data_IF_649288893160
#
_entry.id   IF_649288893160
#
_cell.length_a   1.000
_cell.length_b   1.000
_cell.length_c   1.000
_cell.angle_alpha   90.00
_cell.angle_beta   90.00
_cell.angle_gamma   90.00
#
_symmetry.space_group_name_H-M   'P 1'
#
loop_
_entity.id
_entity.type
_entity.pdbx_description
1 polymer ?
#
# COMPACT_ATOMS: atom_id res chain seq x y z
N UNK A 1 -4.14 -9.81 -3.88
CA UNK A 1 -4.46 -9.44 -4.87
C UNK A 1 -5.22 -8.20 -5.10
N UNK A 2 -4.62 -7.02 -5.57
CA UNK A 2 -5.48 -5.40 -5.54
C UNK A 2 -5.98 -5.43 -7.05
N UNK A 3 -7.28 -4.95 -6.94
CA UNK A 3 -7.73 -4.59 -8.46
C UNK A 3 -8.12 -2.96 -8.16
N UNK A 4 -7.83 -2.35 -9.34
CA UNK A 4 -7.73 -1.02 -9.72
C UNK A 4 -9.37 -0.16 -9.81
N UNK A 5 -9.76 0.33 -9.47
CA UNK A 5 -11.08 1.37 -9.45
C UNK A 5 -11.39 1.40 -11.05
N UNK A 6 -12.42 1.21 -11.49
CA UNK A 6 -13.34 1.20 -12.35
C UNK A 6 -12.85 0.28 -13.19
N UNK A 7 -13.30 0.88 -14.91
CA UNK A 7 -12.90 -0.01 -15.72
C UNK A 7 -11.58 0.16 -16.11
N UNK A 8 -10.41 0.37 -14.98
CA UNK A 8 -8.92 0.57 -15.35
C UNK A 8 -8.17 -0.45 -15.60
N UNK A 9 -8.61 -1.77 -15.53
CA UNK A 9 -8.28 -3.14 -16.05
C UNK A 9 -6.99 -3.21 -15.15
N UNK A 10 -6.15 -2.37 -13.92
CA UNK A 10 -5.17 -2.24 -13.05
C UNK A 10 -5.22 -3.77 -12.26
N UNK A 11 -4.39 -4.25 -12.07
CA UNK A 11 -4.11 -5.45 -11.30
C UNK A 11 -2.64 -5.22 -10.57
N UNK A 12 -2.78 -5.80 -9.41
CA UNK A 12 -1.59 -6.01 -9.03
C UNK A 12 -1.29 -7.26 -8.00
N UNK A 13 -0.56 -8.08 -8.12
CA UNK A 13 -0.51 -9.49 -7.01
C UNK A 13 1.06 -9.20 -6.37
N UNK A 14 0.82 -9.70 -5.31
CA UNK A 14 2.22 -8.91 -4.59
C UNK A 14 2.83 -11.07 -3.80
N UNK A 15 4.17 -10.80 -4.38
CA UNK A 15 4.62 -12.19 -4.32
C UNK A 15 5.55 -12.34 -2.64
N UNK A 16 5.43 -13.71 -2.22
CA UNK A 16 6.12 -14.01 -1.45
C UNK A 16 7.88 -13.79 -1.95
N UNK A 17 8.48 -13.37 -1.07
CA UNK A 17 9.95 -13.18 -1.27
C UNK A 17 10.78 -13.85 -0.09
N UNK A 18 11.90 -14.40 -0.61
CA UNK A 18 12.71 -15.28 0.52
C UNK A 18 13.46 -14.43 1.48
N UNK A 19 13.54 -14.57 2.72
CA UNK A 19 13.80 -13.72 3.90
C UNK A 19 15.14 -13.29 3.99
N UNK A 20 16.05 -12.75 2.66
CA UNK A 20 17.15 -12.09 2.55
C UNK A 20 17.13 -10.98 1.74
N UNK A 21 15.66 -11.05 0.93
CA UNK A 21 15.44 -9.75 -0.20
C UNK A 21 15.71 -8.36 0.71
N UNK A 22 15.66 -7.47 -0.32
CA UNK A 22 16.03 -6.08 0.39
C UNK A 22 14.59 -5.47 0.51
N UNK A 23 13.40 -6.15 -0.46
CA UNK A 23 12.06 -5.81 -0.06
C UNK A 23 11.51 -6.70 -1.01
N UNK A 24 9.98 -6.52 -0.90
CA UNK A 24 8.97 -7.48 -1.51
C UNK A 24 9.12 -7.32 -2.91
N UNK A 25 7.96 -8.27 -3.70
CA UNK A 25 8.15 -8.30 -5.24
C UNK A 25 6.70 -8.23 -5.58
N UNK A 26 6.37 -6.77 -6.70
CA UNK A 26 4.59 -7.16 -7.19
C UNK A 26 4.90 -7.03 -8.39
N UNK A 27 4.06 -8.21 -9.30
CA UNK A 27 3.27 -8.34 -10.31
C UNK A 27 2.34 -7.10 -10.91
N UNK A 28 2.39 -6.45 -11.73
CA UNK A 28 1.57 -4.88 -11.83
C UNK A 28 0.97 -5.29 -13.78
N UNK A 29 -0.17 -5.32 -13.83
CA UNK A 29 -0.86 -5.85 -14.96
C UNK A 29 -1.56 -4.10 -14.86
N UNK A 30 -1.96 -3.55 -16.20
CA UNK A 30 -2.51 -2.38 -16.72
C UNK A 30 -3.62 -2.90 -17.79
N UNK A 31 -3.66 -4.09 -18.24
CA UNK A 31 -4.48 -4.70 -19.56
C UNK A 31 -5.27 -5.93 -19.35
N UNK A 32 -5.84 -5.84 -17.63
CA UNK A 32 -7.18 -6.79 -17.34
C UNK A 32 -6.16 -7.81 -16.90
N UNK A 33 -5.21 -7.85 -16.29
CA UNK A 33 -4.57 -9.56 -16.27
C UNK A 33 -3.93 -10.00 -17.75
N UNK A 34 -3.95 -9.35 -18.92
CA UNK A 34 -2.97 -9.97 -19.60
C UNK A 34 -1.90 -9.78 -19.79
N UNK A 35 -0.78 -9.14 -19.23
CA UNK A 35 0.49 -9.08 -19.16
C UNK A 35 0.54 -8.30 -17.98
N UNK A 36 1.93 -8.92 -17.79
CA UNK A 36 2.51 -8.67 -16.03
C UNK A 36 3.69 -8.09 -16.19
N UNK A 37 3.99 -7.16 -15.49
CA UNK A 37 5.60 -6.56 -15.32
C UNK A 37 5.78 -6.80 -13.69
N UNK A 38 6.91 -7.33 -13.73
CA UNK A 38 7.52 -7.57 -12.54
C UNK A 38 7.38 -6.14 -11.73
N UNK A 39 7.84 -5.79 -10.63
CA UNK A 39 8.71 -4.58 -10.11
C UNK A 39 9.03 -5.23 -8.58
N UNK A 40 10.60 -4.80 -8.07
CA UNK A 40 10.91 -5.46 -7.03
C UNK A 40 10.73 -4.03 -5.96
N UNK A 41 10.67 -3.93 -4.92
CA UNK A 41 9.81 -2.69 -4.17
C UNK A 41 11.50 -2.62 -3.23
N UNK A 42 11.60 -1.11 -2.38
CA UNK A 42 12.40 -0.54 -1.96
C UNK A 42 12.41 -0.67 -0.17
N UNK A 43 11.17 -1.58 -0.20
CA UNK A 43 10.29 -2.35 1.26
C UNK A 43 9.61 -3.69 1.20
N UNK A 44 9.89 -4.41 2.65
CA UNK A 44 8.47 -5.21 2.81
C UNK A 44 6.92 -4.83 3.14
N UNK A 45 5.94 -4.77 2.21
CA UNK A 45 5.26 -4.40 2.34
C UNK A 45 4.41 -5.38 3.28
N UNK A 46 3.99 -4.31 4.61
CA UNK A 46 2.85 -4.90 5.79
C UNK A 46 0.82 -5.10 4.94
N UNK A 47 0.76 -4.05 4.32
CA UNK A 47 -0.75 -4.26 3.90
C UNK A 47 -0.75 -4.37 2.50
N UNK A 48 -1.72 -4.49 2.07
CA UNK A 48 -2.07 -4.32 1.03
C UNK A 48 -1.84 -3.65 0.27
N UNK A 49 -1.85 -3.09 -0.80
CA UNK A 49 -1.80 -1.74 -1.73
C UNK A 49 -3.00 -0.96 -2.06
N UNK A 50 -3.24 -0.07 -1.70
CA UNK A 50 -4.08 0.93 -1.98
C UNK A 50 -4.48 1.51 -3.25
N UNK A 51 -5.26 1.49 -3.63
CA UNK A 51 -5.33 2.36 -5.05
C UNK A 51 -6.05 3.61 -4.53
N UNK A 52 -5.63 5.10 -5.16
CA UNK A 52 -6.67 6.43 -4.91
C UNK A 52 -8.21 5.90 -5.92
N UNK A 53 -8.90 6.72 -5.38
CA UNK A 53 -10.26 6.69 -5.72
C UNK A 53 -10.33 7.29 -6.92
N UNK A 54 -9.53 8.32 -6.96
CA UNK A 54 -9.55 9.49 -7.95
C UNK A 54 -8.57 9.01 -9.28
N UNK A 55 -7.27 8.39 -8.85
CA UNK A 55 -6.28 8.03 -9.72
C UNK A 55 -5.85 6.50 -9.72
N UNK A 56 -6.25 5.81 -10.29
CA UNK A 56 -5.77 4.26 -10.34
C UNK A 56 -4.22 4.04 -10.95
N UNK A 57 -3.41 5.22 -11.23
CA UNK A 57 -2.19 5.38 -10.94
C UNK A 57 -1.39 5.45 -9.70
N UNK A 58 -2.11 6.02 -8.42
CA UNK A 58 -1.33 6.81 -7.41
C UNK A 58 -1.39 5.45 -6.52
N UNK A 59 -0.58 4.98 -5.39
CA UNK A 59 -0.76 3.28 -4.83
C UNK A 59 0.03 4.34 -3.20
N UNK A 60 -0.99 3.65 -2.53
CA UNK A 60 -0.17 3.93 -1.36
C UNK A 60 -0.07 2.38 -0.59
N UNK A 61 0.95 2.40 0.49
CA UNK A 61 1.51 1.05 1.23
C UNK A 61 1.95 1.41 2.51
N UNK A 62 2.27 0.50 3.01
CA UNK A 62 2.67 0.84 4.89
C UNK A 62 3.63 -0.73 4.59
N UNK A 63 4.91 -0.22 4.98
CA UNK A 63 5.94 -1.46 5.13
C UNK A 63 6.17 -2.03 6.49
N UNK A 64 6.43 -2.69 6.50
CA UNK A 64 7.06 -3.74 8.01
C UNK A 64 7.40 -2.89 8.93
N UNK A 65 8.30 -2.07 8.50
CA UNK A 65 9.02 -0.87 9.22
C UNK A 65 7.73 0.26 9.54
N UNK A 66 6.96 -0.02 9.40
CA UNK A 66 5.87 1.39 9.71
C UNK A 66 6.32 2.29 8.72
N UNK A 67 6.80 2.33 7.72
CA UNK A 67 7.01 3.05 6.34
C UNK A 67 5.92 3.26 5.82
N UNK A 68 5.41 4.61 5.67
CA UNK A 68 4.24 4.93 4.18
C UNK A 68 4.89 5.52 2.82
N UNK A 69 4.58 4.75 1.93
CA UNK A 69 5.02 4.49 0.44
C UNK A 69 4.12 5.01 -0.19
N UNK A 70 4.18 5.79 -0.57
CA UNK A 70 3.36 6.40 -2.17
C UNK A 70 4.13 5.92 -3.82
N UNK A 71 3.50 5.67 -4.46
CA UNK A 71 3.55 5.38 -5.76
C UNK A 71 2.83 6.29 -6.67
N UNK A 72 3.50 7.10 -7.61
CA UNK A 72 2.37 7.97 -8.97
C UNK A 72 2.56 7.31 -9.62
N UNK A 73 3.32 6.40 -9.98
CA UNK A 73 3.67 5.55 -11.88
C UNK A 73 3.03 4.22 -11.54
N UNK A 74 1.89 3.86 -11.18
CA UNK A 74 1.33 2.50 -10.60
C UNK A 74 1.96 1.86 -10.54
N UNK A 75 3.15 1.91 -9.46
CA UNK A 75 4.27 0.88 -8.41
C UNK A 75 5.30 0.32 -9.47
N UNK A 76 5.82 0.98 -10.13
CA UNK A 76 7.00 1.24 -11.01
C UNK A 76 8.23 1.97 -9.40
N UNK A 77 7.73 2.88 -9.13
CA UNK A 77 8.71 3.67 -8.33
C UNK A 77 7.87 4.07 -7.09
N UNK A 78 8.54 3.81 -5.85
CA UNK A 78 7.80 4.37 -4.81
C UNK A 78 8.98 5.43 -3.78
N UNK A 79 8.51 6.16 -3.03
CA UNK A 79 8.79 7.13 -2.28
C UNK A 79 8.30 6.84 -1.08
N UNK A 80 9.06 6.65 -0.01
CA UNK A 80 8.56 6.93 0.88
C UNK A 80 8.75 8.48 1.77
N UNK A 81 7.12 8.92 2.11
CA UNK A 81 6.26 9.86 2.39
C UNK A 81 6.86 10.31 4.07
N UNK A 82 6.57 9.08 4.72
CA UNK A 82 6.53 9.43 6.40
C UNK A 82 7.02 8.22 6.91
N UNK A 83 7.27 7.86 8.34
CA UNK A 83 7.74 7.06 8.94
C UNK A 83 7.11 6.68 10.08
N UNK A 84 6.74 5.68 11.16
CA UNK A 84 6.44 5.48 12.24
C UNK A 84 5.06 5.95 11.80
N UNK A 85 3.80 5.17 10.71
CA UNK A 85 2.55 5.81 10.52
C UNK A 85 1.94 3.94 10.98
N UNK A 86 0.98 4.35 11.65
CA UNK A 86 -0.05 3.28 12.20
C UNK A 86 -1.09 2.36 11.06
N UNK A 87 -1.58 3.90 10.33
CA UNK A 87 -2.90 3.56 9.43
C UNK A 87 -2.58 4.89 8.81
N UNK A 88 -3.40 4.04 7.10
CA UNK A 88 -3.51 5.03 6.11
C UNK A 88 -4.06 4.93 5.40
N UNK A 89 -4.63 5.75 4.50
CA UNK A 89 -5.92 5.94 3.86
C UNK A 89 -5.91 6.74 2.85
N UNK A 90 -6.56 6.50 1.59
CA UNK A 90 -6.88 7.71 0.75
C UNK A 90 -8.15 8.24 1.11
N UNK A 91 -8.05 9.65 1.26
CA UNK A 91 -9.16 10.48 1.18
C UNK A 91 -9.38 10.95 -0.43
N UNK A 92 -10.86 11.59 -0.31
CA UNK A 92 -10.98 12.68 -1.73
C UNK A 92 -9.94 13.22 -1.96
N UNK A 93 -9.63 13.45 -3.70
CA UNK A 93 -9.06 14.21 -4.60
C UNK A 93 -7.27 14.07 -4.47
N UNK A 94 -7.02 12.66 -4.05
CA UNK A 94 -6.16 11.95 -4.17
C UNK A 94 -4.98 12.65 -2.42
N UNK A 95 -6.01 12.97 -1.34
CA UNK A 95 -5.40 13.21 0.22
C UNK A 95 -5.23 11.83 0.61
N UNK A 96 -4.44 12.01 0.87
CA UNK A 96 -3.33 11.03 2.01
C UNK A 96 -3.86 10.83 3.90
N UNK A 97 -4.66 10.31 4.51
CA UNK A 97 -4.89 10.41 5.76
C UNK A 97 -4.34 9.38 6.55
N UNK A 98 -3.50 9.90 7.69
CA UNK A 98 -2.48 8.56 8.31
C UNK A 98 -2.41 8.93 9.24
N UNK A 99 -2.31 8.36 10.41
CA UNK A 99 -2.38 8.13 12.03
C UNK A 99 -0.45 7.83 12.29
N UNK A 100 0.38 8.89 13.12
CA UNK A 100 1.58 8.64 13.96
C UNK A 100 1.68 8.44 15.02
N UNK A 101 2.79 7.68 15.08
CA UNK A 101 3.21 7.31 16.85
C UNK A 101 4.67 7.42 17.07
N UNK A 102 4.59 7.97 18.17
CA UNK A 102 6.21 8.14 18.50
C UNK A 102 6.85 7.79 19.41
N UNK A 103 6.34 6.74 20.24
CA UNK A 103 6.71 5.97 21.31
C UNK A 103 6.32 4.00 20.98
N UNK A 104 6.39 3.63 20.23
CA UNK A 104 6.89 2.33 19.65
C UNK A 104 5.79 1.38 19.45
N UNK A 105 4.19 1.57 19.38
CA UNK A 105 3.30 0.76 19.13
C UNK A 105 1.94 1.23 18.66
N UNK A 106 1.72 0.82 17.74
CA UNK A 106 0.68 0.73 16.74
C UNK A 106 -0.04 -0.38 17.48
N UNK A 107 -0.76 0.06 18.55
CA UNK A 107 -2.28 -0.98 19.09
C UNK A 107 -3.55 0.03 18.75
N UNK A 108 -3.99 -1.33 17.80
CA UNK A 108 -5.34 -1.06 17.62
C UNK A 108 -6.26 -0.83 19.10
N UNK A 109 -7.10 -0.09 20.11
CA UNK A 109 -7.34 -0.11 20.75
C UNK A 109 -9.20 -0.23 20.09
N UNK A 110 -9.34 -1.32 19.96
CA UNK A 110 -11.16 -1.49 19.97
C UNK A 110 -11.57 -2.29 21.46
N UNK A 111 -12.10 -1.07 21.97
CA UNK A 111 -12.63 -1.00 22.68
C UNK A 111 -13.92 -1.13 22.37
N UNK A 112 -14.57 -2.45 22.00
CA UNK A 112 -16.32 -2.62 21.88
C UNK A 112 -16.62 -2.10 23.53
N UNK A 113 -16.87 -1.31 24.01
CA UNK A 113 -18.14 -1.28 25.18
C UNK A 113 -19.73 -1.46 24.99
N UNK A 114 -20.23 -2.35 24.62
CA UNK A 114 -21.67 -3.04 25.23
C UNK A 114 -21.82 -2.08 26.36
N UNK A 115 -22.48 -1.20 26.14
CA UNK A 115 -23.17 -1.18 27.55
C UNK A 115 -25.05 -1.60 27.38
N UNK A 116 -24.79 -2.41 28.90
CA UNK A 116 -26.08 -3.25 28.74
C UNK A 116 -27.47 -1.94 28.93
#
# INVERSE_FOLDING_TARGET
>A
MAIGPENSGKVILTAEVSGGSRGGRVFRSSDFAKNFVQTDLPFHPLTQMMYSPQNSDYLLALSTENGLWVSKNFGEKWEEIHKAVCLAKWGPNNIIFFTTHVNGSCTPTTTLRHSD
#
